data_IF_288553346091
#
_entry.id   IF_288553346091
#
_cell.length_a   1.000
_cell.length_b   1.000
_cell.length_c   1.000
_cell.angle_alpha   90.00
_cell.angle_beta   90.00
_cell.angle_gamma   90.00
#
_symmetry.space_group_name_H-M   'P 1'
#
loop_
_entity.id
_entity.type
_entity.pdbx_description
1 polymer ?
#
# COMPACT_ATOMS: atom_id res chain seq x y z
N UNK A 1 12.33 6.82 -10.91
CA UNK A 1 12.62 5.60 -10.88
C UNK A 1 11.62 5.10 -12.17
N UNK A 2 11.86 5.00 -13.36
CA UNK A 2 11.41 4.87 -14.49
C UNK A 2 11.74 3.52 -15.01
N UNK A 3 10.97 2.64 -15.99
CA UNK A 3 11.00 1.30 -16.25
C UNK A 3 12.09 0.91 -16.72
N UNK A 4 13.02 1.59 -17.43
CA UNK A 4 14.85 1.75 -17.71
C UNK A 4 15.31 1.63 -16.49
N UNK A 5 15.38 2.14 -16.02
CA UNK A 5 15.98 2.14 -14.49
C UNK A 5 15.71 1.17 -13.27
N UNK A 6 14.56 0.51 -13.36
CA UNK A 6 13.64 -0.89 -12.89
C UNK A 6 14.81 -2.07 -13.32
N UNK A 7 15.15 -2.10 -14.94
CA UNK A 7 15.18 -2.92 -15.72
C UNK A 7 17.20 -3.25 -15.64
N UNK A 8 17.76 -2.17 -15.76
CA UNK A 8 19.12 -2.05 -15.64
C UNK A 8 19.05 -2.53 -14.02
N UNK A 9 18.48 -1.52 -13.27
CA UNK A 9 19.22 -1.94 -11.72
C UNK A 9 18.97 -3.55 -11.25
N UNK A 10 17.74 -4.16 -12.07
CA UNK A 10 17.43 -5.65 -12.14
C UNK A 10 18.83 -6.90 -12.62
N UNK A 11 18.45 -6.39 -13.76
CA UNK A 11 20.12 -6.39 -14.38
C UNK A 11 21.52 -6.60 -13.80
N UNK A 12 21.63 -5.54 -13.39
CA UNK A 12 22.99 -5.31 -12.78
C UNK A 12 23.41 -6.12 -11.11
N UNK A 13 21.93 -5.80 -10.60
CA UNK A 13 22.23 -6.85 -9.32
C UNK A 13 22.67 -8.47 -9.59
N UNK A 14 21.35 -9.21 -10.51
CA UNK A 14 21.52 -10.18 -11.23
C UNK A 14 22.75 -10.58 -12.03
N UNK A 15 23.77 -9.61 -12.32
CA UNK A 15 24.83 -9.74 -13.56
C UNK A 15 24.16 -10.38 -14.99
N UNK A 16 22.47 -9.97 -15.55
CA UNK A 16 22.99 -10.56 -16.29
C UNK A 16 22.48 -9.64 -17.41
N UNK A 17 22.69 -10.46 -18.90
CA UNK A 17 22.62 -9.32 -20.27
C UNK A 17 20.64 -9.98 -20.14
N UNK A 18 20.48 -8.11 -21.20
CA UNK A 18 19.06 -8.35 -21.17
C UNK A 18 18.53 -9.53 -22.27
N UNK A 19 19.59 -10.72 -22.69
CA UNK A 19 19.14 -11.38 -23.71
C UNK A 19 18.67 -12.28 -22.37
N UNK A 20 19.25 -12.41 -21.79
CA UNK A 20 19.87 -13.52 -20.89
C UNK A 20 17.73 -13.77 -19.71
N UNK A 21 17.61 -12.12 -19.38
CA UNK A 21 16.28 -11.40 -19.15
C UNK A 21 14.63 -12.49 -19.96
N UNK A 22 15.07 -11.73 -21.46
CA UNK A 22 14.27 -12.05 -22.06
C UNK A 22 14.00 -13.33 -22.36
N UNK A 23 15.29 -14.42 -22.49
CA UNK A 23 15.16 -15.72 -22.53
C UNK A 23 15.00 -16.64 -21.07
N UNK A 24 14.83 -16.27 -20.15
CA UNK A 24 14.14 -16.61 -19.00
C UNK A 24 12.99 -16.72 -18.87
N UNK A 25 12.63 -15.01 -19.14
CA UNK A 25 10.70 -14.64 -19.14
C UNK A 25 10.26 -14.57 -20.24
N UNK A 26 10.65 -15.69 -21.22
CA UNK A 26 9.69 -15.81 -22.32
C UNK A 26 7.73 -16.16 -21.61
N UNK A 27 6.90 -14.95 -22.17
CA UNK A 27 5.73 -15.50 -21.79
C UNK A 27 4.35 -14.32 -21.99
N UNK A 28 4.04 -13.61 -20.92
CA UNK A 28 3.32 -12.73 -21.18
C UNK A 28 4.12 -11.19 -21.28
N UNK A 29 5.13 -11.20 -21.10
CA UNK A 29 6.14 -10.04 -21.36
C UNK A 29 6.70 -10.35 -23.20
N UNK A 30 6.39 -9.44 -24.15
CA UNK A 30 6.92 -9.30 -24.92
C UNK A 30 8.04 -9.00 -24.92
N UNK A 31 9.08 -9.47 -25.71
CA UNK A 31 10.90 -9.48 -26.02
C UNK A 31 10.48 -7.93 -26.26
N UNK A 32 10.32 -6.94 -27.57
CA UNK A 32 9.51 -5.82 -27.50
C UNK A 32 9.48 -4.89 -26.91
N UNK A 33 8.80 -5.40 -25.95
CA UNK A 33 8.66 -4.78 -24.52
C UNK A 33 9.73 -4.61 -23.54
N UNK A 34 10.16 -5.56 -23.30
CA UNK A 34 11.59 -6.00 -22.78
C UNK A 34 12.46 -5.26 -23.58
N UNK A 35 12.57 -4.97 -24.48
CA UNK A 35 14.12 -4.14 -25.46
C UNK A 35 13.46 -2.63 -24.98
N UNK A 36 12.13 -2.31 -25.26
CA UNK A 36 11.65 -0.93 -25.56
C UNK A 36 11.82 -0.34 -23.78
N UNK A 37 11.80 -1.27 -22.93
CA UNK A 37 12.30 -0.50 -21.37
C UNK A 37 13.28 -0.09 -20.75
N UNK A 38 14.61 -0.99 -21.66
CA UNK A 38 15.97 -1.44 -21.17
C UNK A 38 16.25 0.12 -21.80
N UNK A 39 15.92 0.53 -23.01
CA UNK A 39 15.97 1.83 -24.20
C UNK A 39 15.97 2.71 -23.39
N UNK A 40 14.86 2.76 -22.83
CA UNK A 40 14.30 4.18 -22.09
C UNK A 40 13.34 4.56 -23.23
N UNK A 41 13.02 3.95 -24.07
CA UNK A 41 11.91 4.25 -25.53
C UNK A 41 10.91 5.01 -24.40
N UNK A 42 10.22 5.68 -24.79
CA UNK A 42 8.61 6.33 -23.99
C UNK A 42 7.37 5.75 -24.57
N UNK A 43 6.57 5.02 -23.65
CA UNK A 43 6.05 4.03 -24.08
C UNK A 43 4.66 5.29 -24.52
N UNK A 44 4.39 4.31 -25.96
CA UNK A 44 3.09 5.07 -26.85
C UNK A 44 1.51 4.18 -25.96
N UNK A 45 1.85 3.45 -25.85
CA UNK A 45 0.58 2.77 -24.99
C UNK A 45 0.91 2.36 -23.58
N UNK A 46 -0.05 2.04 -22.92
CA UNK A 46 -0.23 1.86 -21.03
C UNK A 46 0.14 0.14 -21.60
N UNK A 47 1.23 -0.42 -20.99
CA UNK A 47 1.12 -2.34 -21.00
C UNK A 47 -0.22 -2.49 -19.74
N UNK A 48 -0.31 -3.64 -20.64
CA UNK A 48 -1.57 -4.08 -20.26
C UNK A 48 -1.42 -4.90 -18.49
N UNK A 49 -2.50 -4.72 -18.10
CA UNK A 49 -2.39 -4.68 -16.13
C UNK A 49 -1.34 -6.44 -15.93
N UNK A 50 -1.94 -7.33 -17.07
CA UNK A 50 -1.32 -8.85 -16.81
C UNK A 50 0.41 -8.78 -17.26
N UNK A 51 0.62 -7.89 -17.98
CA UNK A 51 2.12 -7.81 -18.08
C UNK A 51 2.55 -7.07 -17.25
N UNK A 52 2.31 -6.06 -16.65
CA UNK A 52 2.62 -5.50 -15.24
C UNK A 52 2.67 -6.47 -14.34
N UNK A 53 1.91 -7.69 -14.38
CA UNK A 53 2.15 -8.19 -13.06
C UNK A 53 3.00 -9.46 -13.66
N UNK A 54 3.27 -9.79 -14.77
CA UNK A 54 4.54 -10.48 -15.25
C UNK A 54 5.86 -9.40 -15.05
N UNK A 55 5.74 -8.97 -15.28
CA UNK A 55 7.00 -8.09 -15.26
C UNK A 55 6.88 -7.93 -13.88
N UNK A 56 6.67 -7.50 -12.85
CA UNK A 56 6.54 -8.06 -11.86
C UNK A 56 7.20 -8.46 -10.72
N UNK A 57 5.94 -10.34 -11.24
CA UNK A 57 7.16 -11.16 -10.85
C UNK A 57 8.39 -11.78 -11.27
N UNK A 58 8.87 -11.20 -12.81
CA UNK A 58 10.02 -11.39 -13.22
C UNK A 58 11.07 -10.56 -12.72
N UNK A 59 10.92 -9.40 -12.48
CA UNK A 59 11.97 -8.14 -11.32
C UNK A 59 11.78 -8.77 -10.75
N UNK A 60 10.83 -9.67 -10.04
CA UNK A 60 11.48 -9.70 -8.22
C UNK A 60 10.38 -8.85 -7.47
N UNK A 61 9.52 -7.46 -7.97
CA UNK A 61 9.18 -6.66 -7.23
C UNK A 61 8.07 -6.53 -7.20
N UNK A 62 7.35 -5.63 -6.29
CA UNK A 62 5.61 -5.14 -5.92
C UNK A 62 5.52 -4.56 -7.75
N UNK A 63 4.01 -4.67 -7.97
CA UNK A 63 3.61 -4.67 -8.94
C UNK A 63 2.86 -3.04 -9.22
N UNK A 64 2.76 -2.30 -7.59
CA UNK A 64 3.00 -0.91 -7.43
C UNK A 64 4.09 -0.58 -8.19
N UNK A 65 5.26 -0.67 -7.78
CA UNK A 65 6.89 -0.43 -8.24
C UNK A 65 6.62 -0.41 -9.90
N UNK A 66 6.10 -1.38 -10.42
CA UNK A 66 6.46 -1.40 -11.98
C UNK A 66 5.35 -0.50 -12.40
N UNK A 67 4.33 -0.26 -11.75
CA UNK A 67 3.03 0.52 -12.53
C UNK A 67 3.45 2.01 -12.54
N UNK A 68 3.97 2.43 -10.97
CA UNK A 68 4.78 3.84 -11.21
C UNK A 68 6.17 3.73 -11.79
N UNK A 69 6.45 3.07 -12.13
CA UNK A 69 8.33 3.43 -13.34
C UNK A 69 7.20 3.67 -14.58
N UNK A 70 6.37 2.87 -14.76
CA UNK A 70 5.61 2.89 -16.15
C UNK A 70 5.05 4.24 -16.65
N UNK A 71 4.11 4.53 -15.75
CA UNK A 71 3.46 5.98 -15.87
C UNK A 71 4.65 7.18 -15.78
N UNK A 72 5.83 6.42 -15.22
CA UNK A 72 6.87 7.57 -15.09
C UNK A 72 7.32 7.72 -16.28
N UNK A 73 7.85 6.66 -16.96
CA UNK A 73 8.50 5.96 -18.48
C UNK A 73 7.16 6.68 -19.70
N UNK A 74 6.13 6.59 -19.12
CA UNK A 74 4.80 7.64 -19.79
C UNK A 74 5.07 9.16 -19.81
N UNK A 75 6.11 9.61 -18.87
CA UNK A 75 6.09 10.96 -18.98
C UNK A 75 4.70 11.45 -17.71
N UNK A 76 4.14 10.70 -16.91
CA UNK A 76 2.97 11.03 -15.74
C UNK A 76 3.93 11.47 -14.74
N UNK A 77 3.90 12.91 -14.56
CA UNK A 77 4.49 13.01 -12.70
C UNK A 77 3.36 12.59 -11.53
N UNK A 78 4.29 11.32 -11.31
CA UNK A 78 3.91 10.20 -10.37
C UNK A 78 4.99 10.48 -8.93
N UNK A 79 3.91 11.30 -7.91
CA UNK A 79 4.18 11.33 -6.79
C UNK A 79 3.32 9.86 -5.67
N UNK A 80 4.85 9.66 -4.99
CA UNK A 80 4.22 8.68 -3.99
C UNK A 80 3.19 9.58 -2.99
N UNK A 81 2.21 9.66 -3.00
CA UNK A 81 1.10 10.22 -1.66
C UNK A 81 1.76 9.90 -0.80
N UNK A 82 2.13 11.04 0.22
CA UNK A 82 2.48 11.20 1.79
C UNK A 82 1.50 10.29 1.88
N UNK A 83 0.70 9.35 2.58
CA UNK A 83 -0.32 9.60 3.74
C UNK A 83 -0.36 10.70 4.73
N UNK A 84 -0.52 11.43 4.14
CA UNK A 84 -1.36 12.62 5.47
C UNK A 84 -1.75 11.68 6.64
N UNK A 85 -1.17 11.34 7.62
CA UNK A 85 -1.72 10.30 8.83
C UNK A 85 -3.13 10.98 8.99
N UNK A 86 -4.30 10.05 9.23
CA UNK A 86 -5.23 10.69 9.36
C UNK A 86 -4.87 10.48 11.23
N UNK A 87 -3.99 11.78 11.81
CA UNK A 87 -4.42 12.27 13.30
C UNK A 87 -5.59 12.36 13.53
N UNK A 88 -6.76 11.29 13.01
CA UNK A 88 -8.07 12.27 13.22
C UNK A 88 -8.61 12.82 15.21
N UNK A 89 -8.86 13.75 15.06
CA UNK A 89 -9.08 14.26 16.28
C UNK A 89 -10.20 13.40 17.29
N UNK A 90 -10.63 12.35 16.44
CA UNK A 90 -11.53 11.51 16.98
C UNK A 90 -10.91 10.77 18.14
N UNK A 91 -9.74 10.41 18.56
CA UNK A 91 -9.33 8.98 19.47
C UNK A 91 -9.15 10.52 20.79
N UNK A 92 -8.90 12.03 20.75
CA UNK A 92 -9.07 12.68 21.75
C UNK A 92 -10.37 12.62 22.72
N UNK A 93 -11.80 12.81 21.42
CA UNK A 93 -12.99 12.67 22.17
C UNK A 93 -13.43 11.40 22.97
N UNK A 94 -13.34 10.07 22.48
CA UNK A 94 -13.07 8.86 23.01
C UNK A 94 -12.58 8.70 24.36
N UNK A 95 -11.70 9.28 24.34
CA UNK A 95 -10.67 9.15 26.52
C UNK A 95 -11.55 9.76 27.45
N UNK A 96 -12.25 11.13 26.45
CA UNK A 96 -13.30 12.50 27.54
C UNK A 96 -14.30 11.54 27.64
N UNK A 97 -15.15 10.56 26.76
CA UNK A 97 -17.02 9.55 27.07
C UNK A 97 -15.58 8.90 28.06
N UNK A 98 -14.75 8.22 28.12
CA UNK A 98 -14.28 6.77 29.10
C UNK A 98 -14.87 7.30 30.29
N UNK A 99 -14.03 8.71 30.53
CA UNK A 99 -13.91 9.85 32.19
C UNK A 99 -15.14 10.10 32.24
N UNK A 100 -16.05 10.24 31.42
CA UNK A 100 -17.35 10.86 31.94
C UNK A 100 -17.70 9.77 32.27
N UNK A 101 -18.01 8.43 31.66
CA UNK A 101 -18.39 6.81 32.12
C UNK A 101 -18.41 6.33 32.96
N UNK A 102 -16.39 6.78 33.30
CA UNK A 102 -15.61 6.19 34.26
C UNK A 102 -16.65 6.87 35.99
N UNK A 103 -16.93 8.20 35.69
CA UNK A 103 -17.63 9.02 37.01
C UNK A 103 -18.94 8.75 36.75
N UNK A 104 -19.87 8.45 35.82
CA UNK A 104 -21.45 8.20 36.51
C UNK A 104 -21.53 6.97 36.77
N UNK A 105 -20.72 5.62 36.25
CA UNK A 105 -20.29 4.51 37.16
C UNK A 105 -20.29 4.50 38.82
N UNK A 106 -19.22 5.59 38.70
CA UNK A 106 -18.71 5.50 40.18
C UNK A 106 -19.94 6.22 41.12
N UNK A 107 -20.61 7.03 40.77
CA UNK A 107 -21.51 7.99 41.05
C UNK A 107 -23.04 7.55 41.82
N UNK A 108 -23.07 6.03 41.15
CA UNK A 108 -24.16 5.19 40.95
C UNK A 108 -23.97 4.52 42.03
N UNK A 109 -23.17 4.33 42.87
CA UNK A 109 -23.11 3.30 43.65
C UNK A 109 -24.12 3.51 45.54
N UNK A 110 -24.69 4.48 45.72
CA UNK A 110 -25.51 4.98 46.61
C UNK A 110 -27.38 5.56 46.51
N UNK A 111 -27.58 4.10 46.70
CA UNK A 111 -28.71 4.35 46.93
C UNK A 111 -29.63 3.23 47.35
N UNK A 112 -29.12 1.84 47.69
CA UNK A 112 -29.95 0.54 48.34
C UNK A 112 -29.91 -0.08 50.02
N UNK A 113 -30.56 1.62 50.63
CA UNK A 113 -30.64 1.43 52.24
C UNK A 113 -32.18 1.58 51.92
N UNK A 114 -33.07 0.76 51.22
CA UNK A 114 -35.06 1.04 51.08
C UNK A 114 -35.47 -0.56 51.66
N UNK A 115 -34.73 -1.35 52.33
CA UNK A 115 -35.11 -3.07 53.05
C UNK A 115 -35.42 -2.39 54.29
N UNK A 116 -36.24 -1.22 54.33
CA UNK A 116 -36.89 -1.04 55.87
C UNK A 116 -38.31 -1.94 56.78
N UNK A 117 -37.41 -2.28 57.75
CA UNK A 117 -38.11 -3.60 58.67
C UNK A 117 -39.64 -3.76 58.84
N UNK A 118 -40.32 -4.49 58.82
CA UNK A 118 -41.93 -4.48 59.32
C UNK A 118 -41.89 -5.10 60.53
N UNK A 119 -42.15 -4.57 61.59
CA UNK A 119 -42.58 -4.92 63.00
C UNK A 119 -43.90 -6.01 62.82
N UNK A 120 -43.76 -7.42 62.81
CA UNK A 120 -44.43 -8.38 62.95
C UNK A 120 -45.16 -8.25 64.64
N UNK A 121 -46.17 -8.19 64.93
CA UNK A 121 -46.91 -7.87 66.35
C UNK A 121 -47.02 -9.43 67.29
#
# INVERSE_FOLDING_TARGET
>A
MTLERLVHEFLATRRWSLDELVDRYRGPVPEESWRQWATGTPLSTFPEPSTLAAAAAALDVDVATVVLAAARSAGLAVEPRRRSSPESPAMASARDFEEQLAAELAGSELDDDRYRAEPTR
#
